data_IF_202688751856
#
_entry.id   IF_202688751856
#
_cell.length_a   1.000
_cell.length_b   1.000
_cell.length_c   1.000
_cell.angle_alpha   90.00
_cell.angle_beta   90.00
_cell.angle_gamma   90.00
#
_symmetry.space_group_name_H-M   'P 1'
#
loop_
_entity.id
_entity.type
_entity.pdbx_description
1 polymer ?
#
# COMPACT_ATOMS: atom_id res chain seq x y z
N UNK A 1 44.80 -33.04 -8.04
CA UNK A 1 43.78 -33.51 -8.13
C UNK A 1 42.80 -32.84 -6.92
N UNK A 2 43.47 -32.10 -5.72
CA UNK A 2 42.89 -31.65 -4.70
C UNK A 2 42.19 -30.10 -5.01
N UNK A 3 42.69 -29.72 -6.10
CA UNK A 3 42.35 -28.34 -6.88
C UNK A 3 41.24 -28.64 -7.26
N UNK A 4 41.22 -29.49 -8.42
CA UNK A 4 39.59 -29.33 -8.76
C UNK A 4 38.30 -29.70 -8.04
N UNK A 5 39.18 -30.40 -6.79
CA UNK A 5 38.07 -31.17 -6.00
C UNK A 5 37.31 -29.86 -5.02
N UNK A 6 38.06 -29.03 -4.52
CA UNK A 6 37.74 -27.67 -3.78
C UNK A 6 37.11 -26.66 -5.00
N UNK A 7 37.62 -26.90 -6.34
CA UNK A 7 36.28 -25.74 -6.94
C UNK A 7 34.78 -26.56 -7.14
N UNK A 8 34.76 -28.27 -7.02
CA UNK A 8 33.68 -28.26 -7.12
C UNK A 8 32.74 -28.42 -5.78
N UNK A 9 33.33 -28.20 -4.73
CA UNK A 9 32.86 -28.02 -3.57
C UNK A 9 32.66 -26.89 -3.47
N UNK A 10 33.40 -26.03 -3.96
CA UNK A 10 33.18 -24.41 -3.37
C UNK A 10 32.16 -23.72 -4.60
N UNK A 11 31.69 -24.47 -5.49
CA UNK A 11 30.44 -24.02 -6.60
C UNK A 11 29.33 -25.19 -6.23
N UNK A 12 29.59 -26.24 -5.58
CA UNK A 12 28.41 -26.94 -5.32
C UNK A 12 27.73 -26.06 -3.82
N UNK A 13 28.52 -25.55 -2.73
CA UNK A 13 28.15 -24.69 -1.89
C UNK A 13 27.55 -23.57 -1.78
N UNK A 14 27.88 -23.02 -3.49
CA UNK A 14 27.53 -21.15 -3.85
C UNK A 14 26.17 -21.89 -4.58
N UNK A 15 26.12 -23.06 -4.98
CA UNK A 15 24.53 -23.38 -5.85
C UNK A 15 23.75 -23.54 -5.04
N UNK A 16 24.23 -24.35 -3.67
CA UNK A 16 23.18 -24.55 -2.32
C UNK A 16 22.68 -22.83 -1.97
N UNK A 17 24.05 -22.29 -1.64
CA UNK A 17 23.32 -21.05 -0.69
C UNK A 17 22.18 -20.59 -1.28
N UNK A 18 22.72 -20.41 -3.11
CA UNK A 18 21.72 -19.26 -3.66
C UNK A 18 20.03 -20.32 -4.24
N UNK A 19 20.30 -21.44 -3.41
CA UNK A 19 18.58 -21.77 -3.09
C UNK A 19 17.71 -21.84 -2.10
N UNK A 20 18.96 -21.26 -0.99
CA UNK A 20 18.47 -21.46 0.40
C UNK A 20 18.44 -19.72 0.54
N UNK A 21 18.35 -18.73 -0.55
CA UNK A 21 18.43 -17.15 0.30
C UNK A 21 16.61 -17.10 -0.48
N UNK A 22 16.08 -16.50 0.90
CA UNK A 22 14.96 -15.79 0.38
C UNK A 22 14.63 -15.01 -0.35
N UNK A 23 13.26 -15.41 -1.22
CA UNK A 23 13.15 -14.98 -2.42
C UNK A 23 12.26 -13.54 -1.55
N UNK A 24 12.21 -12.46 -2.54
CA UNK A 24 11.62 -11.63 -2.33
C UNK A 24 10.53 -10.85 -3.74
N UNK A 25 9.71 -10.22 -3.40
CA UNK A 25 8.38 -9.92 -4.28
C UNK A 25 7.83 -8.42 -4.17
N UNK A 26 7.68 -7.86 -5.14
CA UNK A 26 7.00 -6.83 -4.80
C UNK A 26 6.04 -6.44 -5.60
N UNK A 27 4.59 -5.74 -5.33
CA UNK A 27 3.80 -5.13 -6.42
C UNK A 27 3.33 -3.83 -6.34
N UNK A 28 3.68 -2.95 -6.90
CA UNK A 28 3.82 -1.81 -6.63
C UNK A 28 2.76 -1.15 -7.76
N UNK A 29 1.53 -0.55 -7.27
CA UNK A 29 0.64 0.52 -7.71
C UNK A 29 0.68 1.88 -7.66
N UNK A 30 0.80 2.77 -8.71
CA UNK A 30 0.61 4.03 -8.62
C UNK A 30 0.12 4.89 -9.66
N UNK A 31 -0.88 5.59 -9.34
CA UNK A 31 -1.47 6.68 -10.50
C UNK A 31 -1.25 8.33 -9.83
N UNK A 32 -1.04 8.36 -11.37
CA UNK A 32 -0.75 10.25 -10.83
C UNK A 32 -2.20 11.08 -11.73
N UNK A 33 -2.12 10.50 -12.89
CA UNK A 33 -2.99 11.15 -14.42
C UNK A 33 -4.47 10.14 -13.86
N UNK A 34 -5.50 10.90 -12.91
CA UNK A 34 -6.89 9.91 -13.20
C UNK A 34 -7.48 10.58 -14.33
N UNK A 35 -7.40 11.92 -14.87
CA UNK A 35 -8.20 12.10 -15.55
C UNK A 35 -7.62 11.58 -17.64
N UNK A 36 -7.11 10.96 -17.28
CA UNK A 36 -6.62 9.86 -18.83
C UNK A 36 -7.45 9.04 -19.01
N UNK A 37 -8.31 7.96 -17.97
CA UNK A 37 -9.74 7.33 -18.36
C UNK A 37 -10.57 7.88 -17.56
N UNK A 38 -11.18 8.72 -16.59
CA UNK A 38 -11.98 9.34 -16.03
C UNK A 38 -12.17 10.93 -16.64
N UNK A 39 -12.64 11.03 -17.97
CA UNK A 39 -12.97 12.38 -18.29
C UNK A 39 -13.80 13.50 -17.78
N UNK A 40 -14.39 13.12 -16.44
CA UNK A 40 -15.24 13.86 -15.98
C UNK A 40 -14.83 14.55 -15.01
N UNK A 41 -13.22 14.72 -14.96
CA UNK A 41 -12.12 15.32 -13.89
C UNK A 41 -13.00 15.43 -12.57
N UNK A 42 -13.09 14.28 -12.14
CA UNK A 42 -13.91 14.01 -10.71
C UNK A 42 -13.04 13.84 -9.63
N UNK A 43 -11.70 13.49 -10.15
CA UNK A 43 -10.18 13.08 -9.03
C UNK A 43 -9.44 13.80 -9.72
N UNK A 44 -8.96 14.19 -8.79
CA UNK A 44 -7.62 15.51 -8.76
C UNK A 44 -6.21 14.88 -9.65
N UNK A 45 -5.52 15.04 -9.97
CA UNK A 45 -4.40 14.42 -10.78
C UNK A 45 -3.33 14.56 -9.39
N UNK A 46 -2.50 13.35 -8.75
CA UNK A 46 -1.45 13.40 -7.56
C UNK A 46 0.19 13.12 -8.19
N UNK A 47 0.86 12.38 -7.83
CA UNK A 47 1.53 12.00 -8.09
C UNK A 47 2.22 10.38 -7.80
N UNK A 48 1.18 9.97 -7.70
CA UNK A 48 1.82 8.47 -7.48
C UNK A 48 2.41 7.58 -8.00
N UNK A 49 3.21 8.25 -8.82
CA UNK A 49 3.96 7.39 -10.26
C UNK A 49 5.52 7.92 -9.82
N UNK A 50 5.49 8.91 -9.03
CA UNK A 50 6.97 9.40 -8.36
C UNK A 50 6.95 8.86 -7.20
N UNK A 51 6.36 8.03 -6.29
CA UNK A 51 6.93 7.04 -5.54
C UNK A 51 6.66 5.59 -5.46
N UNK A 52 6.51 4.56 -6.57
CA UNK A 52 6.42 3.92 -7.19
C UNK A 52 7.93 4.04 -8.17
N UNK A 53 8.23 4.92 -8.65
CA UNK A 53 9.79 5.13 -9.08
C UNK A 53 10.75 4.85 -8.01
N UNK A 54 10.44 5.78 -6.91
CA UNK A 54 11.34 5.46 -6.19
C UNK A 54 11.19 4.59 -5.00
N UNK A 55 10.61 3.90 -4.70
CA UNK A 55 10.85 2.23 -4.57
C UNK A 55 10.63 1.46 -4.99
N UNK A 56 10.80 1.71 -6.24
CA UNK A 56 11.33 0.46 -7.43
C UNK A 56 12.43 0.42 -7.36
N UNK A 57 12.92 1.73 -7.31
CA UNK A 57 14.55 1.54 -7.64
C UNK A 57 15.53 0.87 -5.90
N UNK A 58 14.62 1.45 -4.99
CA UNK A 58 14.60 1.47 -3.69
C UNK A 58 14.87 -0.40 -3.50
N UNK A 59 13.64 -1.04 -3.60
CA UNK A 59 13.35 -2.62 -3.79
C UNK A 59 14.02 -3.50 -4.36
N UNK A 60 14.47 -2.77 -5.83
CA UNK A 60 15.57 -3.37 -6.64
C UNK A 60 16.83 -3.97 -6.12
N UNK A 61 17.30 -2.75 -5.97
CA UNK A 61 18.47 -2.54 -5.22
C UNK A 61 18.57 -3.78 -3.52
N UNK A 62 17.67 -3.93 -3.32
CA UNK A 62 17.52 -5.17 -1.72
C UNK A 62 16.93 -6.57 -2.58
N UNK A 63 17.10 -6.47 -3.77
CA UNK A 63 17.30 -8.16 -4.24
C UNK A 63 15.66 -8.12 -4.86
N UNK A 64 14.54 -7.68 -4.69
CA UNK A 64 13.39 -7.77 -5.06
C UNK A 64 13.14 -7.92 -6.17
N UNK A 65 12.05 -9.50 -7.14
CA UNK A 65 11.43 -9.46 -8.04
C UNK A 65 10.20 -7.89 -8.03
N UNK A 66 10.41 -6.96 -8.45
CA UNK A 66 9.59 -5.53 -8.95
C UNK A 66 8.55 -5.80 -9.97
N UNK A 67 7.27 -5.93 -9.75
CA UNK A 67 6.20 -5.59 -10.92
C UNK A 67 5.55 -4.50 -10.20
N UNK A 68 5.44 -3.70 -11.02
CA UNK A 68 4.69 -2.45 -11.04
C UNK A 68 3.56 -1.35 -12.27
N UNK A 69 2.43 -1.01 -11.60
CA UNK A 69 1.21 -1.17 -12.20
C UNK A 69 0.76 0.40 -12.10
N UNK A 70 1.46 1.27 -13.41
CA UNK A 70 1.20 2.64 -13.48
C UNK A 70 -0.03 3.30 -14.66
N UNK A 71 -0.02 4.28 -14.21
CA UNK A 71 -1.37 5.39 -14.96
C UNK A 71 -2.32 4.39 -15.30
N UNK A 72 -2.43 4.07 -16.60
CA UNK A 72 -3.69 3.60 -17.74
C UNK A 72 -3.59 2.39 -17.69
N UNK A 73 -2.45 1.60 -17.02
CA UNK A 73 -2.43 0.13 -16.31
C UNK A 73 -3.37 0.02 -15.28
N UNK A 74 -3.17 0.73 -14.30
CA UNK A 74 -4.21 0.78 -12.83
C UNK A 74 -5.83 0.72 -12.39
N UNK A 75 -6.05 -0.28 -13.68
CA UNK A 75 -7.13 -0.56 -13.52
C UNK A 75 -7.72 -1.25 -12.71
N UNK A 76 -8.75 -1.75 -11.99
CA UNK A 76 -9.25 -2.64 -10.66
C UNK A 76 -9.02 -3.97 -11.39
N UNK A 77 -9.15 -4.54 -12.67
CA UNK A 77 -9.47 -5.70 -13.41
C UNK A 77 -7.72 -6.13 -13.31
N UNK A 78 -6.80 -5.15 -13.89
CA UNK A 78 -5.13 -5.65 -13.92
C UNK A 78 -4.51 -5.50 -12.36
N UNK A 79 -5.02 -4.57 -11.28
CA UNK A 79 -4.52 -5.12 -10.37
C UNK A 79 -4.94 -5.96 -9.63
N UNK A 80 -6.16 -6.77 -9.55
CA UNK A 80 -6.66 -7.89 -8.74
C UNK A 80 -5.81 -8.87 -9.60
N UNK A 81 -5.81 -8.91 -10.93
CA UNK A 81 -5.22 -10.07 -11.91
C UNK A 81 -3.79 -10.40 -10.99
N UNK A 82 -2.89 -9.38 -10.85
CA UNK A 82 -1.34 -9.06 -10.78
C UNK A 82 -1.27 -9.28 -9.35
N UNK A 83 -1.86 -9.12 -8.51
CA UNK A 83 -2.24 -9.83 -6.63
C UNK A 83 -2.21 -11.62 -7.10
N UNK A 84 -3.27 -11.80 -7.49
CA UNK A 84 -3.45 -13.36 -8.19
C UNK A 84 -2.29 -13.46 -8.43
N UNK A 85 -1.69 -13.31 -9.58
CA UNK A 85 -0.88 -13.81 -9.79
C UNK A 85 0.76 -13.89 -9.36
N UNK A 86 0.88 -12.43 -8.19
CA UNK A 86 1.63 -13.44 -7.56
C UNK A 86 1.59 -13.75 -6.74
N UNK A 87 0.63 -14.21 -6.18
CA UNK A 87 0.22 -15.48 -5.29
C UNK A 87 0.20 -16.41 -5.58
N UNK A 88 0.58 -17.18 -7.55
CA UNK A 88 0.97 -17.95 -7.66
C UNK A 88 2.42 -18.29 -7.78
N UNK A 89 3.21 -17.16 -7.96
CA UNK A 89 4.72 -16.67 -8.20
C UNK A 89 5.34 -16.93 -7.02
N UNK A 90 4.93 -16.43 -5.61
CA UNK A 90 5.75 -16.41 -4.80
C UNK A 90 5.23 -17.80 -3.88
N UNK A 91 7.07 -18.12 -3.46
CA UNK A 91 7.08 -19.44 -2.93
C UNK A 91 6.91 -19.35 -1.16
N UNK A 92 6.90 -20.62 -0.51
CA UNK A 92 6.50 -20.29 1.02
C UNK A 92 8.09 -19.71 1.73
N UNK A 93 7.64 -19.04 2.85
CA UNK A 93 9.14 -18.67 3.47
C UNK A 93 9.26 -17.22 2.24
N UNK A 94 8.82 -16.56 1.33
CA UNK A 94 9.22 -15.32 0.88
C UNK A 94 8.56 -13.98 2.09
N UNK A 95 9.69 -12.57 1.52
CA UNK A 95 9.20 -11.71 2.02
C UNK A 95 8.18 -11.16 0.33
N UNK A 96 6.85 -10.49 0.93
CA UNK A 96 6.29 -9.87 -0.19
C UNK A 96 6.05 -8.40 0.17
N UNK A 97 6.06 -7.52 -0.39
CA UNK A 97 6.17 -5.89 -0.05
C UNK A 97 4.55 -5.35 -0.80
N UNK A 98 3.56 -5.09 -0.60
CA UNK A 98 2.49 -4.34 -1.52
C UNK A 98 2.92 -3.09 -1.58
N UNK A 99 2.42 -1.81 -2.48
CA UNK A 99 2.53 -0.95 -2.31
C UNK A 99 1.40 -0.07 -2.88
N UNK A 100 0.93 0.67 -2.72
CA UNK A 100 -0.61 1.63 -3.32
C UNK A 100 -0.46 2.82 -3.00
N UNK A 101 -0.10 3.46 -4.00
CA UNK A 101 0.07 5.45 -4.13
C UNK A 101 -1.07 5.66 -5.39
N UNK A 102 -2.31 5.72 -4.64
CA UNK A 102 -3.63 5.94 -5.69
C UNK A 102 -4.43 6.83 -4.28
N UNK A 103 -5.54 7.31 -4.94
CA UNK A 103 -6.52 8.01 -4.05
C UNK A 103 -7.22 6.63 -2.94
N UNK A 104 -7.73 7.34 -2.39
CA UNK A 104 -8.88 6.53 -1.11
C UNK A 104 -10.41 7.25 -1.57
N UNK A 105 -11.17 6.34 -1.46
CA UNK A 105 -12.36 6.72 -1.02
C UNK A 105 -13.31 6.06 0.26
N UNK A 106 -14.11 6.32 0.96
CA UNK A 106 -14.61 5.55 1.78
C UNK A 106 -15.97 5.17 0.71
N UNK A 107 -16.61 3.76 1.62
CA UNK A 107 -17.27 3.00 0.56
C UNK A 107 -18.31 2.86 1.66
N UNK A 108 -19.47 2.44 1.31
CA UNK A 108 -20.33 2.40 1.80
C UNK A 108 -20.22 0.98 2.03
N UNK A 109 -20.56 0.67 3.59
CA UNK A 109 -20.20 -0.83 3.96
C UNK A 109 -21.79 -1.53 3.69
N UNK A 110 -21.63 -2.98 3.27
CA UNK A 110 -22.66 -3.43 2.17
C UNK A 110 -22.85 -4.57 3.02
N UNK A 111 -21.48 -5.24 4.02
CA UNK A 111 -21.88 -6.56 4.77
C UNK A 111 -22.13 -6.36 6.42
N UNK A 112 -22.13 -4.97 6.77
CA UNK A 112 -21.94 -4.95 7.86
C UNK A 112 -21.53 -5.50 8.85
N UNK A 113 -19.80 -5.33 8.85
CA UNK A 113 -18.70 -5.59 9.40
C UNK A 113 -18.00 -4.14 10.32
N UNK A 114 -18.48 -3.09 9.59
CA UNK A 114 -17.69 -2.28 9.71
C UNK A 114 -18.73 -1.32 10.75
N UNK A 115 -18.13 -0.66 12.38
CA UNK A 115 -18.78 0.01 13.13
C UNK A 115 -19.28 1.33 13.46
N UNK A 116 -18.82 2.01 12.15
CA UNK A 116 -18.97 3.23 11.25
C UNK A 116 -19.73 2.88 10.17
N UNK A 117 -20.02 1.84 9.29
CA UNK A 117 -20.43 1.35 8.35
C UNK A 117 -19.70 1.99 6.69
N UNK A 118 -18.33 1.82 6.82
CA UNK A 118 -18.03 2.93 5.69
C UNK A 118 -16.39 1.77 5.55
N UNK A 119 -16.03 1.29 4.80
CA UNK A 119 -14.60 0.04 4.34
C UNK A 119 -14.19 1.18 3.76
N UNK A 120 -12.91 0.98 3.84
CA UNK A 120 -11.62 1.55 2.97
C UNK A 120 -11.74 1.14 1.97
N UNK A 121 -11.75 2.03 0.57
CA UNK A 121 -11.27 1.68 -0.35
C UNK A 121 -10.05 2.06 -1.81
N UNK A 122 -9.32 1.57 -1.75
CA UNK A 122 -8.46 1.92 -3.23
C UNK A 122 -9.04 2.10 -4.02
N UNK A 123 -9.11 3.72 -4.87
CA UNK A 123 -9.75 4.28 -6.39
C UNK A 123 -8.48 3.72 -7.50
N UNK A 124 -8.88 2.47 -7.95
CA UNK A 124 -8.34 2.40 -9.17
C UNK A 124 -8.50 3.44 -10.33
N UNK A 125 -7.78 3.91 -11.46
CA UNK A 125 -7.79 4.91 -12.53
C UNK A 125 -9.02 4.92 -13.15
N UNK A 126 -9.99 3.49 -13.39
CA UNK A 126 -11.16 3.35 -13.65
C UNK A 126 -12.32 3.37 -12.87
N UNK A 127 -12.30 4.01 -11.63
CA UNK A 127 -12.87 3.94 -10.48
C UNK A 127 -13.75 5.48 -10.46
N UNK A 128 -15.16 6.06 -10.98
CA UNK A 128 -15.54 7.10 -10.83
C UNK A 128 -15.43 7.57 -9.57
N UNK A 129 -16.01 9.20 -9.16
CA UNK A 129 -15.98 9.31 -7.27
C UNK A 129 -17.35 9.37 -7.12
N UNK A 130 -18.33 9.17 -8.09
CA UNK A 130 -19.81 9.16 -7.79
C UNK A 130 -21.04 8.39 -8.12
N UNK A 131 -21.75 7.72 -6.66
CA UNK A 131 -22.64 6.65 -7.49
C UNK A 131 -23.47 7.33 -8.01
N UNK A 132 -23.57 6.16 -9.20
CA UNK A 132 -24.91 6.66 -10.19
C UNK A 132 -25.95 5.78 -10.02
N UNK A 133 -26.91 5.18 -9.83
CA UNK A 133 -27.62 3.72 -9.85
C UNK A 133 -27.91 3.78 -11.61
N UNK A 134 -27.57 2.59 -11.84
CA UNK A 134 -27.59 2.02 -13.21
C UNK A 134 -26.92 2.62 -14.32
N UNK A 135 -25.54 3.45 -13.98
CA UNK A 135 -24.67 3.97 -14.82
C UNK A 135 -23.28 3.33 -13.81
N UNK A 136 -23.10 3.45 -12.70
CA UNK A 136 -21.67 3.36 -11.64
C UNK A 136 -22.00 2.98 -10.54
N UNK A 137 -21.91 1.85 -10.28
CA UNK A 137 -22.64 1.26 -8.68
C UNK A 137 -20.97 0.74 -7.87
N UNK A 138 -20.05 1.36 -8.33
CA UNK A 138 -18.69 1.10 -7.47
C UNK A 138 -18.17 -0.39 -7.67
N UNK A 139 -18.44 -1.03 -9.09
CA UNK A 139 -17.81 -1.76 -9.24
C UNK A 139 -16.02 -1.79 -9.68
N UNK A 140 -15.63 -0.41 -9.71
CA UNK A 140 -14.54 -0.39 -9.83
C UNK A 140 -13.54 -0.02 -8.63
N UNK A 141 -14.44 0.04 -7.67
CA UNK A 141 -13.45 0.46 -6.33
C UNK A 141 -12.74 -1.03 -5.85
N UNK A 142 -11.45 -1.16 -5.15
CA UNK A 142 -11.13 -2.12 -4.18
C UNK A 142 -11.18 -1.87 -2.69
N UNK A 143 -12.58 -2.27 -1.73
CA UNK A 143 -12.41 -2.28 -1.17
C UNK A 143 -11.39 -2.94 -0.29
N UNK A 144 -11.29 -2.85 1.03
CA UNK A 144 -10.60 -3.61 1.93
C UNK A 144 -11.01 -4.95 1.93
N UNK A 145 -12.01 -5.19 1.44
CA UNK A 145 -12.94 -6.53 1.89
C UNK A 145 -12.74 -7.34 1.03
N UNK A 146 -12.26 -6.86 -0.33
CA UNK A 146 -12.15 -7.45 -1.13
C UNK A 146 -10.50 -7.94 -1.21
N UNK A 147 -9.64 -6.69 -0.80
CA UNK A 147 -8.16 -6.86 -0.93
C UNK A 147 -7.58 -7.45 0.33
N UNK A 148 -8.34 -8.35 1.19
CA UNK A 148 -8.19 -8.69 2.80
C UNK A 148 -8.20 -10.35 2.27
N UNK A 149 -9.45 -10.89 1.14
CA UNK A 149 -8.99 -12.22 -0.05
C UNK A 149 -7.70 -12.53 -0.24
N UNK A 150 -7.35 -11.61 -0.80
CA UNK A 150 -6.06 -11.56 -1.37
C UNK A 150 -4.94 -11.51 -0.73
N UNK A 151 -4.85 -10.09 0.54
CA UNK A 151 -3.71 -10.67 1.35
C UNK A 151 -3.90 -11.93 2.18
N UNK A 152 -4.88 -12.79 2.59
CA UNK A 152 -5.22 -13.36 3.27
C UNK A 152 -4.55 -14.80 2.22
N UNK A 153 -4.81 -14.88 0.94
CA UNK A 153 -4.48 -15.98 0.01
C UNK A 153 -2.58 -16.06 -0.15
N UNK A 154 -2.60 -14.39 0.02
CA UNK A 154 -0.85 -14.44 0.45
C UNK A 154 0.01 -15.13 1.32
N UNK A 155 -0.60 -14.22 2.58
CA UNK A 155 -0.42 -14.96 4.11
C UNK A 155 0.11 -16.32 4.09
N UNK A 156 -1.08 -16.71 3.33
CA UNK A 156 -0.95 -18.56 3.61
C UNK A 156 -0.08 -19.02 2.66
N UNK A 157 0.20 -18.89 1.78
CA UNK A 157 1.10 -19.29 0.92
C UNK A 157 2.29 -18.92 1.11
N UNK A 158 2.46 -17.61 2.03
CA UNK A 158 4.10 -17.35 1.88
C UNK A 158 3.94 -18.50 3.50
N UNK A 159 3.47 -18.66 4.25
CA UNK A 159 3.59 -19.61 5.68
C UNK A 159 4.22 -18.67 6.97
N UNK A 160 3.97 -19.56 7.90
CA UNK A 160 4.71 -19.04 9.55
C UNK A 160 5.96 -18.52 8.79
N UNK A 161 6.81 -18.91 7.94
CA UNK A 161 8.38 -18.27 7.66
C UNK A 161 8.45 -17.27 6.66
N UNK A 162 7.59 -16.56 6.04
CA UNK A 162 7.48 -15.89 5.04
C UNK A 162 7.40 -14.56 5.97
N UNK A 163 6.92 -13.20 4.81
CA UNK A 163 6.39 -11.71 5.59
C UNK A 163 5.45 -11.20 4.33
N UNK A 164 4.72 -10.35 5.17
CA UNK A 164 4.03 -9.75 4.23
C UNK A 164 3.84 -8.66 4.67
N UNK A 165 4.42 -7.42 3.48
CA UNK A 165 3.91 -5.87 3.95
C UNK A 165 2.71 -5.03 3.12
N UNK A 166 2.27 -4.37 3.74
CA UNK A 166 1.11 -4.19 2.76
C UNK A 166 1.43 -2.07 3.36
N UNK A 167 1.14 -1.40 2.15
CA UNK A 167 1.95 0.11 2.30
C UNK A 167 0.54 0.42 1.28
N UNK A 168 -0.25 1.41 2.14
CA UNK A 168 -1.69 1.48 1.48
C UNK A 168 -1.30 3.72 1.46
N UNK A 169 -0.33 4.36 1.12
CA UNK A 169 -0.45 5.50 0.90
C UNK A 169 -1.36 6.13 -0.07
N UNK A 170 -2.63 6.37 0.43
CA UNK A 170 -3.68 6.86 0.07
C UNK A 170 -4.51 7.03 1.27
N UNK A 171 -5.71 7.45 1.34
CA UNK A 171 -6.70 8.25 2.03
C UNK A 171 -7.66 8.36 2.00
N UNK A 172 -9.17 8.42 2.48
CA UNK A 172 -10.50 8.03 2.88
C UNK A 172 -11.25 9.48 3.36
N UNK A 173 -9.56 10.69 3.69
CA UNK A 173 -10.57 11.84 4.00
C UNK A 173 -11.22 11.93 5.10
N UNK A 174 -10.26 12.75 6.05
CA UNK A 174 -10.18 13.58 7.23
C UNK A 174 -10.84 15.28 7.06
N UNK A 175 -11.04 15.72 7.84
CA UNK A 175 -11.52 17.14 8.13
C UNK A 175 -10.12 18.40 7.72
N UNK A 176 -10.50 18.45 6.24
CA UNK A 176 -9.35 19.80 5.96
C UNK A 176 -9.92 20.40 6.83
N UNK A 177 -8.54 20.90 7.46
CA UNK A 177 -8.18 22.08 7.87
C UNK A 177 -8.33 23.06 7.18
N UNK A 178 -8.54 24.33 7.39
CA UNK A 178 -9.24 25.02 6.38
C UNK A 178 -7.77 25.94 5.60
N UNK A 179 -6.52 25.40 5.93
CA UNK A 179 -5.14 25.92 5.90
C UNK A 179 -4.46 25.34 4.74
N UNK A 180 -5.13 24.88 3.68
CA UNK A 180 -3.79 23.89 2.53
C UNK A 180 -3.99 24.96 1.47
N UNK A 181 -2.69 25.66 1.07
CA UNK A 181 -2.23 26.31 -0.04
C UNK A 181 -2.73 25.55 -1.08
N UNK A 182 -2.85 26.43 -2.26
CA UNK A 182 -3.12 26.05 -3.80
C UNK A 182 -2.33 25.23 -4.29
N UNK A 183 -0.94 25.19 -3.61
CA UNK A 183 -0.27 23.80 -3.95
C UNK A 183 -0.40 22.33 -3.31
N UNK A 184 -1.24 22.16 -2.57
CA UNK A 184 -1.98 21.02 -1.59
C UNK A 184 -2.54 19.70 -2.85
N UNK A 185 -1.53 18.80 -3.20
CA UNK A 185 -2.13 17.64 -3.29
C UNK A 185 -2.73 16.79 -2.14
N UNK A 186 -3.93 16.43 -2.13
CA UNK A 186 -4.39 15.73 -1.64
C UNK A 186 -4.76 14.00 -1.75
N UNK A 187 -4.54 13.05 -1.01
CA UNK A 187 -4.91 11.84 -1.73
C UNK A 187 -6.12 10.84 -1.61
N UNK A 188 -7.32 11.58 -1.33
CA UNK A 188 -8.62 11.23 -0.88
C UNK A 188 -9.03 12.38 -1.21
N UNK A 189 -10.58 11.32 -0.75
CA UNK A 189 -12.16 12.57 -1.16
C UNK A 189 -12.91 12.06 0.91
N UNK A 190 -13.34 13.34 0.64
CA UNK A 190 -14.43 13.45 2.17
C UNK A 190 -15.88 12.91 1.42
N UNK A 191 -15.90 12.49 -0.03
CA UNK A 191 -17.06 11.86 -0.44
C UNK A 191 -17.46 10.81 -0.34
N UNK A 192 -17.95 10.11 0.47
CA UNK A 192 -18.17 8.66 0.61
C UNK A 192 -18.82 8.08 -0.47
N UNK A 193 -18.18 7.00 -1.39
CA UNK A 193 -18.68 6.33 -2.09
C UNK A 193 -20.52 5.50 -1.20
N UNK A 194 -21.47 6.32 -1.63
CA UNK A 194 -22.70 5.54 -1.05
C UNK A 194 -23.88 5.42 -1.83
N UNK A 195 -24.64 4.39 -2.20
CA UNK A 195 -25.79 3.92 -2.99
C UNK A 195 -26.90 4.66 -1.53
N UNK A 196 -27.09 4.45 -0.50
CA UNK A 196 -28.32 4.57 0.23
C UNK A 196 -28.28 6.51 0.29
N UNK A 197 -26.99 7.31 0.03
CA UNK A 197 -26.43 8.65 0.30
C UNK A 197 -26.28 8.96 2.06
N UNK A 198 -25.69 7.68 2.44
CA UNK A 198 -25.12 7.74 3.76
C UNK A 198 -23.66 8.92 3.36
N UNK A 199 -23.63 10.21 4.68
CA UNK A 199 -22.65 10.88 4.53
C UNK A 199 -21.62 10.38 5.40
N UNK A 200 -20.38 10.38 5.13
CA UNK A 200 -18.95 10.20 6.07
C UNK A 200 -18.65 10.72 6.74
N UNK A 201 -18.84 10.27 7.76
CA UNK A 201 -18.19 10.98 8.79
C UNK A 201 -17.40 10.40 9.95
N UNK A 202 -15.81 10.16 9.47
CA UNK A 202 -14.90 9.73 10.13
C UNK A 202 -14.75 10.26 11.48
N UNK A 203 -14.77 8.76 12.65
CA UNK A 203 -14.66 8.68 13.92
C UNK A 203 -13.25 8.93 14.14
N UNK A 204 -13.04 9.77 15.34
CA UNK A 204 -11.79 10.12 16.00
C UNK A 204 -11.17 9.37 16.77
N UNK A 205 -9.90 8.67 16.12
CA UNK A 205 -9.32 7.92 16.99
C UNK A 205 -7.66 8.45 17.60
N UNK A 206 -7.41 8.44 18.34
CA UNK A 206 -6.10 8.67 18.75
C UNK A 206 -5.06 7.88 18.63
N UNK A 207 -5.46 6.34 18.29
CA UNK A 207 -4.68 5.35 18.61
C UNK A 207 -4.10 4.75 17.01
N UNK A 208 -2.58 4.61 17.01
CA UNK A 208 -1.72 4.62 15.64
C UNK A 208 -1.45 2.72 15.19
N UNK A 209 -1.85 2.42 16.14
CA UNK A 209 -1.19 0.92 16.23
C UNK A 209 -2.12 -0.05 16.83
N UNK A 210 -2.57 -0.95 16.14
CA UNK A 210 -3.56 -2.27 15.74
C UNK A 210 -2.59 -3.52 16.21
N UNK A 211 -3.73 -4.33 16.03
CA UNK A 211 -3.13 -5.71 16.23
C UNK A 211 -3.49 -6.49 15.22
N UNK A 212 -3.32 -7.00 14.37
CA UNK A 212 -3.82 -8.13 13.13
C UNK A 212 -3.95 -9.14 13.68
N UNK A 213 -4.89 -9.96 13.65
CA UNK A 213 -5.45 -11.44 14.15
C UNK A 213 -4.32 -11.96 13.20
N UNK A 214 -3.86 -13.29 13.73
CA UNK A 214 -2.78 -14.23 13.02
C UNK A 214 -3.37 -15.75 12.88
N UNK A 215 -4.00 -16.48 11.65
CA UNK A 215 -4.58 -17.20 11.56
C UNK A 215 -3.27 -18.48 11.58
N UNK A 216 -4.02 -19.69 12.20
CA UNK A 216 -2.80 -21.17 12.12
C UNK A 216 -2.20 -20.86 10.35
N UNK A 217 -0.81 -21.26 10.33
CA UNK A 217 -0.16 -21.14 8.95
C UNK A 217 -0.16 -20.14 8.41
N UNK A 218 -0.41 -18.85 8.31
CA UNK A 218 -0.13 -17.10 7.67
C UNK A 218 0.88 -17.06 8.60
N UNK A 219 1.28 -16.30 7.47
CA UNK A 219 2.83 -15.51 7.66
C UNK A 219 2.29 -14.43 8.40
N UNK A 220 3.51 -13.68 9.40
CA UNK A 220 2.95 -12.23 9.85
C UNK A 220 3.01 -11.11 8.57
N UNK A 221 2.03 -10.07 9.17
CA UNK A 221 2.11 -9.08 8.09
C UNK A 221 2.13 -7.81 9.17
N UNK A 222 2.45 -6.87 8.03
CA UNK A 222 2.45 -5.60 8.65
C UNK A 222 1.88 -4.72 7.62
N UNK A 223 0.63 -3.58 7.89
CA UNK A 223 -0.18 -2.55 7.53
C UNK A 223 0.56 -1.21 7.54
N UNK A 224 0.82 -0.76 6.78
CA UNK A 224 1.24 0.89 7.15
C UNK A 224 0.11 1.60 6.24
N UNK A 225 -0.88 2.56 6.71
CA UNK A 225 -1.76 3.72 6.48
C UNK A 225 -0.90 4.83 6.35
N UNK A 226 -1.36 5.59 5.50
CA UNK A 226 -0.94 6.95 5.63
C UNK A 226 -1.48 8.24 6.37
N UNK A 227 -2.55 7.70 7.08
CA UNK A 227 -3.11 8.62 8.05
C UNK A 227 -4.19 8.06 8.45
N UNK A 228 -4.40 8.16 9.52
CA UNK A 228 -5.71 8.61 10.36
C UNK A 228 -7.17 8.26 9.57
N UNK A 229 -8.62 7.64 9.45
CA UNK A 229 -9.42 8.46 9.62
C UNK A 229 -9.89 9.62 9.08
N UNK A 230 -9.69 10.20 10.46
CA UNK A 230 -10.36 11.97 10.68
C UNK A 230 -8.90 12.19 9.96
N UNK A 231 -7.54 12.17 9.03
CA UNK A 231 -7.02 12.89 8.59
C UNK A 231 -6.59 12.40 7.45
N UNK A 232 -5.74 14.04 6.77
CA UNK A 232 -5.53 13.79 5.44
C UNK A 232 -3.89 13.27 5.06
N UNK A 233 -3.90 12.35 3.85
CA UNK A 233 -2.89 12.79 3.34
C UNK A 233 -2.63 13.23 2.20
N UNK A 234 -1.87 14.33 2.91
CA UNK A 234 -1.69 15.60 1.40
C UNK A 234 -0.01 15.29 1.06
N UNK A 235 -0.08 15.62 -0.02
CA UNK A 235 1.59 15.44 -0.37
C UNK A 235 2.77 16.04 0.16
N UNK A 236 4.28 15.79 -0.18
CA UNK A 236 5.22 16.56 0.27
C UNK A 236 6.10 16.54 -0.90
N UNK A 237 6.33 18.16 -1.03
CA UNK A 237 7.30 18.65 -1.58
C UNK A 237 8.74 18.60 -1.58
N UNK A 238 9.18 17.56 -2.19
CA UNK A 238 10.80 17.42 -1.81
C UNK A 238 12.01 17.24 -3.37
N UNK A 239 12.30 18.79 -2.85
CA UNK A 239 13.12 18.90 -4.36
C UNK A 239 12.87 18.86 -5.67
N UNK A 240 11.75 19.89 -5.48
CA UNK A 240 10.58 20.45 -6.64
C UNK A 240 9.59 18.97 -7.22
N UNK A 241 9.63 17.62 -6.28
CA UNK A 241 9.01 16.77 -6.98
C UNK A 241 8.20 16.89 -5.52
N UNK A 242 6.48 16.30 -5.89
CA UNK A 242 5.43 16.07 -5.16
C UNK A 242 5.58 14.39 -4.71
N UNK A 243 5.82 13.58 -3.54
CA UNK A 243 5.67 12.28 -2.91
C UNK A 243 4.52 12.47 -2.46
N UNK A 244 3.83 11.07 -2.11
CA UNK A 244 3.29 10.78 -0.64
C UNK A 244 4.40 10.51 0.24
N UNK A 245 4.17 11.27 1.59
CA UNK A 245 5.02 11.44 3.11
C UNK A 245 5.26 9.95 3.63
N UNK A 246 4.40 9.23 2.94
CA UNK A 246 5.01 8.06 3.89
C UNK A 246 6.11 7.29 2.58
N UNK A 247 5.11 7.29 1.82
CA UNK A 247 6.65 6.70 0.48
C UNK A 247 7.81 7.40 0.68
N UNK A 248 7.90 8.47 0.81
CA UNK A 248 9.07 9.38 0.81
C UNK A 248 10.20 8.56 2.04
N UNK A 249 9.28 8.83 3.71
CA UNK A 249 10.20 8.45 4.71
C UNK A 249 10.52 7.00 4.53
N UNK A 250 9.72 5.89 4.04
CA UNK A 250 10.08 4.80 3.92
C UNK A 250 11.18 4.77 2.94
N UNK A 251 11.37 5.05 1.92
CA UNK A 251 12.68 5.33 1.12
C UNK A 251 13.93 5.63 1.50
N UNK A 252 13.53 6.55 2.52
CA UNK A 252 14.81 7.14 3.19
C UNK A 252 15.10 6.27 4.70
N UNK A 253 14.16 6.12 4.67
CA UNK A 253 14.90 4.73 5.83
C UNK A 253 14.91 3.34 5.45
N UNK A 254 14.62 2.86 4.74
CA UNK A 254 15.34 1.76 3.50
C UNK A 254 16.15 1.52 2.85
N UNK A 255 16.68 3.17 2.49
CA UNK A 255 17.78 3.43 1.49
C UNK A 255 19.29 2.59 2.63
N UNK A 256 19.15 2.79 3.79
CA UNK A 256 19.96 2.20 5.07
C UNK A 256 19.69 1.09 5.44
N UNK A 257 18.50 0.56 5.73
CA UNK A 257 17.86 -0.72 5.81
C UNK A 257 17.35 -1.52 5.55
N UNK A 258 18.30 -3.00 5.70
CA UNK A 258 17.52 -4.13 4.54
C UNK A 258 16.33 -4.70 4.95
N UNK A 259 15.22 -4.83 4.06
CA UNK A 259 13.84 -5.12 4.12
C UNK A 259 13.76 -6.27 4.43
N UNK A 260 13.67 -7.04 5.94
CA UNK A 260 13.77 -8.19 6.12
C UNK A 260 11.99 -8.75 7.15
N UNK A 261 12.30 -9.68 7.95
CA UNK A 261 10.93 -10.03 9.02
C UNK A 261 10.89 -8.99 10.08
N UNK A 262 11.62 -8.20 10.31
CA UNK A 262 11.62 -7.36 11.52
C UNK A 262 11.14 -5.85 10.66
N UNK A 263 10.39 -5.44 11.77
CA UNK A 263 9.27 -4.39 11.64
C UNK A 263 10.11 -2.90 12.52
N UNK A 264 10.90 -3.06 13.12
CA UNK A 264 11.78 -2.03 13.59
C UNK A 264 11.88 -0.29 12.65
N UNK A 265 11.82 -0.91 11.55
CA UNK A 265 11.70 0.11 10.19
C UNK A 265 10.41 1.11 10.33
N UNK A 266 9.82 0.55 10.55
CA UNK A 266 8.61 1.27 10.60
C UNK A 266 8.52 2.33 11.57
N UNK A 267 8.75 2.06 12.73
CA UNK A 267 9.04 2.74 13.94
C UNK A 267 9.44 4.23 13.52
N UNK A 268 10.95 3.74 13.08
CA UNK A 268 11.95 5.27 12.11
C UNK A 268 11.09 5.99 11.32
N UNK A 269 10.27 5.32 10.04
CA UNK A 269 9.05 6.25 9.54
C UNK A 269 8.10 6.69 10.06
N UNK A 270 7.11 5.91 11.05
CA UNK A 270 6.59 6.78 11.92
C UNK A 270 7.15 8.25 12.48
N UNK A 271 8.68 8.18 13.33
CA UNK A 271 9.03 8.94 13.85
C UNK A 271 9.88 10.29 12.85
N UNK A 272 10.32 10.08 12.07
CA UNK A 272 10.51 11.02 10.68
C UNK A 272 9.39 11.49 10.28
N UNK A 273 8.10 11.18 9.82
CA UNK A 273 7.21 11.69 9.26
C UNK A 273 6.37 12.81 10.39
N UNK A 274 6.50 12.37 11.81
CA UNK A 274 6.36 13.02 13.27
C UNK A 274 7.43 14.64 12.70
N UNK A 275 8.23 14.62 12.82
CA UNK A 275 9.37 15.16 12.69
C UNK A 275 9.02 16.48 11.97
N UNK A 276 8.49 16.45 10.87
CA UNK A 276 8.68 16.80 9.47
C UNK A 276 6.54 17.46 9.09
N UNK A 277 5.97 16.74 9.40
CA UNK A 277 4.16 16.75 9.40
C UNK A 277 3.72 17.08 11.11
N UNK A 278 3.17 17.54 11.13
CA UNK A 278 1.56 17.87 12.55
C UNK A 278 1.39 16.76 12.36
N UNK A 279 1.46 15.60 13.08
CA UNK A 279 0.93 14.40 13.94
C UNK A 279 -0.98 14.94 13.82
N UNK A 280 -1.61 16.07 14.50
CA UNK A 280 -2.64 16.13 13.86
C UNK A 280 -3.17 16.54 12.41
N UNK A 281 -2.80 17.15 11.70
CA UNK A 281 -2.49 16.61 10.03
C UNK A 281 -2.68 15.12 9.54
N UNK A 282 -1.89 14.85 9.98
CA UNK A 282 -1.45 13.07 9.18
C UNK A 282 -0.81 12.80 10.19
N UNK A 283 -0.72 11.56 10.50
CA UNK A 283 0.03 10.32 11.56
C UNK A 283 -0.41 8.90 10.84
N UNK A 284 0.35 8.35 10.60
CA UNK A 284 0.21 6.86 10.09
C UNK A 284 0.35 5.99 10.97
N UNK A 285 -0.90 5.26 10.22
CA UNK A 285 -1.33 3.59 11.10
C UNK A 285 -0.35 2.83 10.57
N UNK A 286 -0.26 1.96 12.02
CA UNK A 286 0.64 0.71 12.42
C UNK A 286 -0.16 -0.17 12.63
N UNK A 287 -0.27 -1.25 11.68
CA UNK A 287 -0.67 -2.51 12.23
C UNK A 287 0.37 -3.79 11.67
N UNK A 288 0.36 -4.81 13.24
CA UNK A 288 1.33 -5.71 12.94
C UNK A 288 0.57 -7.11 13.67
N UNK A 289 0.62 -7.95 12.43
CA UNK A 289 -0.32 -8.86 13.18
C UNK A 289 0.54 -9.92 14.68
N UNK A 290 0.34 -10.31 15.53
CA UNK A 290 0.71 -10.93 16.57
C UNK A 290 -0.41 -12.51 16.57
#
# INVERSE_FOLDING_TARGET
MIRRLIIIVVCVLICVANSYAQKKYALLVGISDYHALNKANEWNNIHGTNDVSLITQLLKKQGFNVSAITETKATRANILKQLKQLTHRVSKGSIVYLHFSCHGQPFEDKNGDEEDGWDESLVPIDAPIAYKKGTYEGKNHITDDVLAGYIDALRFKLGCKGKLYVVVDACHAGKASRDFDDETFTRGTKRGFSPSGKVYRAKSSSRTHFVVPIKAGQAPATFLEACKSTQINAETKKNGKFYGPMSYYIHQVLSTTHLGHNDAWVYKVQGLMRKEIDAKRQDMVIEISK
#
